data_IF_542101601442
#
_entry.id   IF_542101601442
#
_cell.length_a   1.000
_cell.length_b   1.000
_cell.length_c   1.000
_cell.angle_alpha   90.00
_cell.angle_beta   90.00
_cell.angle_gamma   90.00
#
_symmetry.space_group_name_H-M   'P 1'
#
loop_
_entity.id
_entity.type
_entity.pdbx_description
1 polymer ?
#
# COMPACT_ATOMS: atom_id res chain seq x y z
N UNK A 1 75.77 -12.83 -8.78
CA UNK A 1 74.38 -13.54 -8.60
C UNK A 1 73.44 -12.82 -7.67
N UNK A 2 72.48 -12.33 -8.78
CA UNK A 2 71.84 -10.73 -8.61
C UNK A 2 70.18 -11.25 -9.56
N UNK A 3 69.36 -11.75 -8.39
CA UNK A 3 68.26 -12.09 -9.05
C UNK A 3 67.43 -12.74 -7.73
N UNK A 4 66.68 -12.19 -7.11
CA UNK A 4 65.50 -12.16 -5.85
C UNK A 4 64.84 -11.56 -5.50
N UNK A 5 65.57 -10.03 -5.04
CA UNK A 5 64.68 -9.44 -4.11
C UNK A 5 63.20 -8.22 -5.23
N UNK A 6 63.08 -8.45 -5.95
CA UNK A 6 61.94 -7.78 -7.11
C UNK A 6 60.74 -8.42 -7.39
N UNK A 7 61.04 -9.80 -6.64
CA UNK A 7 59.57 -10.60 -6.71
C UNK A 7 58.56 -10.79 -5.69
N UNK A 8 59.38 -10.61 -4.23
CA UNK A 8 59.05 -11.07 -3.02
C UNK A 8 58.05 -9.24 -2.83
N UNK A 9 58.13 -8.35 -3.22
CA UNK A 9 57.84 -7.08 -3.39
C UNK A 9 56.48 -6.95 -4.08
N UNK A 10 56.71 -7.57 -5.12
CA UNK A 10 55.48 -7.67 -6.00
C UNK A 10 54.21 -8.62 -5.52
N UNK A 11 54.50 -9.55 -4.89
CA UNK A 11 53.77 -10.97 -4.00
C UNK A 11 52.75 -10.32 -2.88
N UNK A 12 53.85 -9.60 -2.00
CA UNK A 12 53.35 -9.02 -1.05
C UNK A 12 52.12 -7.79 -1.70
N UNK A 13 52.28 -6.69 -2.17
CA UNK A 13 51.98 -5.70 -2.73
C UNK A 13 50.60 -6.07 -3.51
N UNK A 14 50.49 -7.34 -4.41
CA UNK A 14 49.20 -7.40 -4.63
C UNK A 14 47.72 -8.10 -3.97
N UNK A 15 48.97 -9.40 -2.81
CA UNK A 15 48.02 -10.22 -1.59
C UNK A 15 47.00 -8.45 -0.71
N UNK A 16 48.15 -7.26 -0.33
CA UNK A 16 47.24 -6.36 -0.04
C UNK A 16 46.01 -5.81 -0.83
N UNK A 17 46.80 -5.68 -2.27
CA UNK A 17 45.42 -4.64 -3.00
C UNK A 17 44.33 -5.88 -3.38
N UNK A 18 44.52 -7.60 -3.41
CA UNK A 18 43.65 -8.10 -3.62
C UNK A 18 42.58 -8.21 -2.46
N UNK A 19 43.30 -8.34 -0.89
CA UNK A 19 42.87 -8.49 0.48
C UNK A 19 41.31 -6.85 0.20
N UNK A 20 42.26 -5.22 0.29
CA UNK A 20 42.08 -4.16 -0.06
C UNK A 20 40.42 -4.43 -1.01
N UNK A 21 40.52 -4.98 -1.78
CA UNK A 21 39.55 -5.10 -2.73
C UNK A 21 38.39 -6.28 -2.26
N UNK A 22 38.67 -7.67 -1.88
CA UNK A 22 38.19 -8.02 -1.13
C UNK A 22 37.15 -7.20 0.36
N UNK A 23 38.00 -6.47 0.85
CA UNK A 23 36.88 -6.01 1.70
C UNK A 23 36.35 -4.63 1.37
N UNK A 24 36.47 -3.96 0.39
CA UNK A 24 35.57 -3.34 -0.46
C UNK A 24 34.37 -3.60 -1.17
N UNK A 25 34.56 -4.54 -1.57
CA UNK A 25 33.22 -6.07 -1.95
C UNK A 25 32.36 -6.25 -1.36
N UNK A 26 32.75 -6.59 0.02
CA UNK A 26 31.83 -6.55 1.56
C UNK A 26 31.16 -5.62 1.62
N UNK A 27 31.35 -4.25 1.55
CA UNK A 27 31.13 -2.98 1.99
C UNK A 27 29.57 -2.87 1.08
N UNK A 28 29.53 -3.22 -0.33
CA UNK A 28 28.63 -2.81 -0.84
C UNK A 28 27.89 -3.91 -1.00
N UNK A 29 27.85 -5.00 0.05
CA UNK A 29 26.57 -6.02 -0.56
C UNK A 29 25.55 -5.73 0.63
N UNK A 30 24.93 -4.61 1.21
CA UNK A 30 24.26 -4.77 1.96
C UNK A 30 22.64 -5.01 1.40
N UNK A 31 22.09 -6.25 1.94
CA UNK A 31 20.50 -6.14 1.87
C UNK A 31 19.75 -5.37 1.58
N UNK A 32 19.41 -5.05 0.52
CA UNK A 32 17.78 -3.72 0.71
C UNK A 32 17.22 -4.80 0.71
N UNK A 33 16.25 -4.81 2.19
CA UNK A 33 15.23 -5.71 2.44
C UNK A 33 14.14 -5.20 2.02
N UNK A 34 13.44 -5.03 0.97
CA UNK A 34 12.31 -5.09 0.72
C UNK A 34 11.11 -4.89 1.83
N UNK A 35 11.03 -3.06 2.09
CA UNK A 35 10.08 -3.12 3.09
C UNK A 35 8.62 -3.63 2.16
N UNK A 36 7.98 -3.89 3.10
CA UNK A 36 6.55 -4.28 2.71
C UNK A 36 5.63 -3.14 2.81
N UNK A 37 5.08 -2.77 1.66
CA UNK A 37 4.35 -1.62 1.02
C UNK A 37 3.03 -1.77 2.34
N UNK A 38 3.33 -0.51 2.84
CA UNK A 38 2.29 0.10 4.00
C UNK A 38 0.85 0.25 3.29
N UNK A 39 -0.07 -0.74 3.78
CA UNK A 39 -1.38 -0.45 3.31
C UNK A 39 -2.30 0.99 3.73
N UNK A 40 -1.51 1.48 4.73
CA UNK A 40 -2.10 3.12 5.32
C UNK A 40 -1.94 4.14 4.40
N UNK A 41 -3.21 5.24 4.27
CA UNK A 41 -3.17 5.97 3.09
C UNK A 41 -4.69 6.00 2.21
N UNK A 42 -4.64 6.51 1.35
CA UNK A 42 -5.52 7.21 0.81
C UNK A 42 -5.77 5.99 -0.14
N UNK A 43 -7.36 5.07 -0.83
CA UNK A 43 -7.37 4.60 -1.96
C UNK A 43 -8.74 4.49 -2.79
N UNK A 44 -8.41 4.81 -3.83
CA UNK A 44 -9.29 4.83 -4.95
C UNK A 44 -9.76 3.23 -4.92
N UNK A 45 -11.55 2.89 -4.76
CA UNK A 45 -11.91 1.50 -4.83
C UNK A 45 -11.93 1.54 -6.65
N UNK A 46 -12.03 -0.33 -7.24
CA UNK A 46 -11.77 -0.53 -8.27
C UNK A 46 -12.25 0.46 -9.01
N UNK A 47 -13.57 0.38 -8.85
CA UNK A 47 -14.79 1.34 -9.81
C UNK A 47 -14.45 2.65 -10.12
N UNK A 48 -13.25 3.15 -9.18
CA UNK A 48 -13.27 4.75 -8.94
C UNK A 48 -14.48 5.63 -8.24
N UNK A 49 -15.54 4.71 -7.60
CA UNK A 49 -16.73 5.25 -7.32
C UNK A 49 -16.72 5.62 -5.37
N UNK A 50 -15.35 5.40 -4.81
CA UNK A 50 -14.59 6.16 -3.23
C UNK A 50 -13.66 6.34 -3.40
N UNK A 51 -13.41 7.27 -2.69
CA UNK A 51 -12.10 6.80 -1.72
C UNK A 51 -11.91 6.59 -0.54
N UNK A 52 -10.94 5.38 -0.22
CA UNK A 52 -10.96 5.06 1.36
C UNK A 52 -9.84 5.25 2.22
N UNK A 53 -9.71 6.14 3.09
CA UNK A 53 -8.54 5.95 3.72
C UNK A 53 -8.19 5.10 4.79
N UNK A 54 -7.23 4.70 4.92
CA UNK A 54 -6.93 3.19 5.76
C UNK A 54 -5.73 3.75 6.78
N UNK A 55 -6.30 4.16 8.22
CA UNK A 55 -5.70 4.73 8.66
C UNK A 55 -5.55 3.61 10.44
N UNK A 56 -4.85 4.17 11.21
CA UNK A 56 -4.62 3.15 12.61
C UNK A 56 -6.24 3.84 13.52
N UNK A 57 -6.81 2.56 13.85
CA UNK A 57 -8.02 2.92 14.59
C UNK A 57 -8.07 3.64 15.87
N UNK A 58 -8.71 3.85 16.50
CA UNK A 58 -8.33 4.71 17.96
C UNK A 58 -7.68 3.98 18.59
N UNK A 59 -7.52 2.75 18.87
CA UNK A 59 -6.58 1.88 19.71
C UNK A 59 -5.28 2.02 19.36
N UNK A 60 -4.98 2.64 18.09
CA UNK A 60 -3.51 2.51 18.09
C UNK A 60 -2.68 1.26 17.21
N UNK A 61 -3.47 0.36 17.43
CA UNK A 61 -2.51 -1.27 16.85
C UNK A 61 -3.89 -1.75 15.65
N UNK A 62 -5.06 -1.88 15.73
CA UNK A 62 -5.62 -2.41 14.44
C UNK A 62 -5.56 -1.48 13.42
N UNK A 63 -6.00 -1.77 11.76
CA UNK A 63 -6.32 -0.88 10.94
C UNK A 63 -7.68 -0.89 10.62
N UNK A 64 -8.37 0.57 9.61
CA UNK A 64 -9.69 0.65 10.11
C UNK A 64 -9.61 1.26 8.63
N UNK A 65 -11.13 1.42 8.31
CA UNK A 65 -10.90 2.46 7.07
C UNK A 65 -11.86 2.96 6.60
N UNK A 66 -12.05 3.85 6.73
CA UNK A 66 -13.49 4.96 6.36
C UNK A 66 -13.41 6.12 4.98
N UNK A 67 -14.81 5.96 4.19
CA UNK A 67 -15.16 6.57 3.03
C UNK A 67 -14.99 7.80 3.67
N UNK A 68 -13.92 8.32 2.65
CA UNK A 68 -13.58 9.79 2.65
C UNK A 68 -13.88 10.84 1.80
N UNK A 69 -13.92 10.40 0.41
CA UNK A 69 -14.56 10.82 -0.86
C UNK A 69 -15.34 10.33 -1.43
N UNK A 70 -16.70 10.30 -2.59
CA UNK A 70 -17.29 10.25 -2.92
C UNK A 70 -17.32 10.54 -4.41
N UNK A 71 -16.89 9.50 -5.37
CA UNK A 71 -17.19 10.10 -6.82
C UNK A 71 -18.75 10.31 -7.00
N UNK A 72 -19.44 11.97 -7.11
CA UNK A 72 -20.57 12.04 -7.30
C UNK A 72 -20.70 13.10 -8.83
N UNK A 73 -21.92 13.48 -9.73
CA UNK A 73 -22.29 13.88 -10.15
C UNK A 73 -22.44 15.22 -9.94
N UNK A 74 -22.31 16.32 -10.62
CA UNK A 74 -22.67 17.31 -10.10
C UNK A 74 -24.04 17.75 -9.56
N UNK A 75 -24.73 18.04 -8.31
CA UNK A 75 -26.00 18.27 -8.05
C UNK A 75 -26.48 16.87 -7.58
N UNK A 76 -25.66 15.24 -7.42
CA UNK A 76 -26.08 14.39 -6.56
C UNK A 76 -26.26 14.43 -5.11
N UNK A 77 -27.21 14.37 -4.93
CA UNK A 77 -27.11 13.75 -2.94
C UNK A 77 -26.03 12.88 -2.84
N UNK A 78 -25.91 13.22 -1.50
CA UNK A 78 -24.56 12.32 -1.07
C UNK A 78 -25.81 10.91 -0.50
N UNK A 79 -24.78 10.14 -0.92
CA UNK A 79 -25.61 8.26 -0.78
C UNK A 79 -25.99 8.18 0.47
N UNK A 80 -27.01 7.74 1.41
CA UNK A 80 -26.84 7.20 2.94
C UNK A 80 -26.32 5.69 2.78
N UNK A 81 -26.32 5.33 4.04
CA UNK A 81 -25.85 3.89 4.20
C UNK A 81 -27.34 3.37 4.94
N UNK A 82 -27.11 2.00 4.88
CA UNK A 82 -28.42 1.34 5.65
C UNK A 82 -29.33 1.86 6.82
N UNK A 83 -28.58 2.57 7.47
CA UNK A 83 -28.92 3.19 8.53
C UNK A 83 -29.90 4.85 8.04
N UNK A 84 -29.95 5.23 6.87
CA UNK A 84 -30.01 6.35 6.23
C UNK A 84 -29.43 7.35 7.11
N UNK A 85 -28.07 7.25 7.28
CA UNK A 85 -26.88 8.06 7.76
C UNK A 85 -26.10 8.67 6.34
N UNK A 86 -25.33 9.69 6.02
CA UNK A 86 -24.35 10.14 5.03
C UNK A 86 -23.24 8.83 4.89
N UNK A 87 -22.77 8.19 3.71
CA UNK A 87 -22.10 7.36 3.52
C UNK A 87 -20.59 7.81 3.41
N UNK A 88 -20.47 9.10 3.29
CA UNK A 88 -19.24 9.80 3.88
C UNK A 88 -19.02 9.56 5.39
N UNK A 89 -17.45 9.32 5.40
CA UNK A 89 -17.25 8.68 7.13
C UNK A 89 -17.52 7.38 7.50
N UNK A 90 -18.27 7.33 6.50
CA UNK A 90 -18.78 5.39 6.87
C UNK A 90 -17.40 4.49 6.88
N UNK A 91 -17.20 3.91 8.41
CA UNK A 91 -16.40 2.78 8.21
C UNK A 91 -16.48 1.18 7.79
N UNK A 92 -15.76 1.00 6.54
CA UNK A 92 -16.29 0.21 5.49
C UNK A 92 -15.05 -0.79 5.79
N UNK A 93 -13.83 -0.88 6.22
CA UNK A 93 -13.34 -1.68 7.20
C UNK A 93 -13.42 -1.85 8.52
N UNK A 94 -13.32 -2.75 9.31
CA UNK A 94 -13.39 -2.90 10.30
C UNK A 94 -12.30 -3.05 11.09
N UNK A 95 -11.65 -2.72 12.02
CA UNK A 95 -10.36 -3.40 12.68
C UNK A 95 -9.57 -4.86 12.43
N UNK A 96 -8.76 -4.31 11.58
CA UNK A 96 -8.08 -5.13 10.64
C UNK A 96 -6.87 -5.89 11.47
N UNK A 97 -6.39 -6.76 11.97
CA UNK A 97 -4.86 -6.95 12.16
C UNK A 97 -4.01 -7.69 11.53
N UNK A 98 -2.36 -7.43 11.99
CA UNK A 98 -2.05 -8.12 10.74
C UNK A 98 -1.47 -9.55 11.23
N UNK A 99 -1.67 -10.16 9.95
CA UNK A 99 -1.02 -12.01 10.71
C UNK A 99 0.06 -12.42 9.91
N UNK A 100 0.29 -12.61 9.03
CA UNK A 100 1.74 -13.12 8.82
C UNK A 100 2.17 -12.12 7.05
N UNK A 101 3.58 -11.97 7.58
CA UNK A 101 3.96 -10.57 6.67
C UNK A 101 3.11 -9.43 6.51
N UNK A 102 2.58 -9.21 4.93
CA UNK A 102 2.21 -7.78 4.27
C UNK A 102 0.23 -7.99 4.67
N UNK A 103 -0.10 -9.21 5.30
CA UNK A 103 -1.05 -9.62 4.81
C UNK A 103 -2.38 -8.97 6.40
N UNK A 104 -2.56 -8.09 5.73
CA UNK A 104 -3.77 -7.86 7.25
C UNK A 104 -5.51 -8.63 7.25
N UNK A 105 -5.75 -8.94 8.17
CA UNK A 105 -7.12 -9.67 8.54
C UNK A 105 -8.02 -8.95 9.36
N UNK A 106 -9.68 -8.93 8.99
CA UNK A 106 -11.06 -8.23 9.94
C UNK A 106 -12.01 -8.70 8.63
N UNK A 107 -12.79 -7.43 9.02
CA UNK A 107 -14.34 -7.57 8.12
C UNK A 107 -14.42 -6.08 7.88
N UNK A 108 -15.24 -6.31 6.49
CA UNK A 108 -15.60 -5.51 6.19
C UNK A 108 -17.24 -5.15 6.23
N UNK A 109 -17.94 -3.84 5.61
CA UNK A 109 -19.18 -3.35 5.91
C UNK A 109 -19.58 -3.29 4.70
N UNK A 110 -20.51 -3.75 4.07
CA UNK A 110 -21.43 -2.77 2.76
C UNK A 110 -21.93 -2.10 3.54
N UNK A 111 -22.14 -0.22 3.31
CA UNK A 111 -22.47 0.56 3.67
C UNK A 111 -23.89 0.70 2.91
N UNK A 112 -24.47 0.11 1.71
CA UNK A 112 -25.37 -0.11 1.10
C UNK A 112 -26.54 -0.70 1.82
N UNK A 113 -26.53 -2.30 2.47
CA UNK A 113 -27.42 -2.99 2.97
C UNK A 113 -26.80 -3.43 4.35
N UNK A 114 -25.94 -3.06 5.03
CA UNK A 114 -25.43 -3.46 6.18
C UNK A 114 -24.33 -4.88 6.37
N UNK A 115 -24.59 -5.83 4.93
CA UNK A 115 -24.16 -7.05 5.16
C UNK A 115 -22.36 -7.12 5.51
N UNK A 116 -22.01 -7.84 6.28
CA UNK A 116 -20.68 -8.12 6.97
C UNK A 116 -19.87 -9.26 6.03
N UNK A 117 -18.75 -9.06 6.03
CA UNK A 117 -17.93 -9.81 5.33
C UNK A 117 -16.14 -10.46 6.00
N UNK A 118 -15.88 -11.28 5.99
CA UNK A 118 -14.26 -11.21 6.21
C UNK A 118 -14.00 -10.81 5.01
N UNK A 119 -12.87 -10.42 5.72
CA UNK A 119 -11.96 -9.47 4.39
C UNK A 119 -10.28 -9.83 5.23
N UNK A 120 -9.47 -10.01 3.53
CA UNK A 120 -8.08 -9.79 4.03
C UNK A 120 -7.65 -8.87 2.68
N UNK A 121 -6.64 -8.14 3.00
CA UNK A 121 -5.94 -6.78 2.45
C UNK A 121 -4.39 -6.84 2.69
N UNK A 122 -4.07 -6.46 1.43
CA UNK A 122 -2.32 -6.38 1.13
C UNK A 122 -2.40 -5.46 0.12
N UNK A 123 -0.81 -4.39 -0.29
CA UNK A 123 -0.51 -4.00 -1.40
C UNK A 123 0.15 -5.46 -1.99
N UNK A 124 -0.06 -4.99 -3.43
CA UNK A 124 0.43 -5.71 -4.02
C UNK A 124 1.62 -5.28 -4.96
N UNK A 125 2.70 -6.12 -5.50
CA UNK A 125 3.57 -5.59 -5.81
C UNK A 125 3.63 -4.86 -7.23
N UNK A 126 2.16 -4.03 -7.77
CA UNK A 126 2.06 -3.37 -8.77
C UNK A 126 1.86 -1.92 -7.69
N UNK A 127 1.88 -2.18 -6.37
CA UNK A 127 1.60 -1.03 -5.66
C UNK A 127 -0.13 -0.53 -5.06
N UNK A 128 -0.88 -1.73 -6.03
CA UNK A 128 -2.30 -1.58 -5.75
C UNK A 128 -2.52 -2.43 -4.33
N UNK A 129 -3.82 -1.97 -4.28
CA UNK A 129 -4.12 -2.61 -2.44
C UNK A 129 -4.89 -3.82 -2.82
N UNK A 130 -4.58 -4.94 -2.95
CA UNK A 130 -5.65 -6.28 -3.14
C UNK A 130 -6.56 -6.54 -1.79
N UNK A 131 -7.70 -6.30 -1.78
CA UNK A 131 -8.83 -6.49 -0.53
C UNK A 131 -9.47 -7.66 -1.61
N UNK A 132 -9.91 -8.74 -0.54
CA UNK A 132 -10.81 -9.77 -0.56
C UNK A 132 -11.78 -9.60 0.00
N UNK A 133 -13.05 -9.37 0.46
CA UNK A 133 -13.98 -9.65 1.17
C UNK A 133 -14.42 -11.41 0.34
N UNK A 134 -15.27 -12.17 1.69
CA UNK A 134 -15.76 -13.26 1.58
C UNK A 134 -16.82 -13.88 2.75
N UNK A 135 -17.12 -14.93 2.39
CA UNK A 135 -18.20 -15.04 3.14
C UNK A 135 -17.68 -16.78 3.62
N UNK A 136 -17.20 -17.53 4.88
CA UNK A 136 -16.80 -18.28 5.65
C UNK A 136 -15.75 -18.83 5.48
N UNK A 137 -15.12 -19.24 3.92
CA UNK A 137 -14.08 -19.38 3.51
C UNK A 137 -13.33 -18.80 2.58
N UNK A 138 -11.83 -18.70 2.74
CA UNK A 138 -11.24 -17.10 1.73
C UNK A 138 -11.60 -17.38 0.26
N UNK A 139 -11.80 -18.87 0.07
CA UNK A 139 -12.44 -19.32 -1.73
C UNK A 139 -13.41 -18.78 -1.94
N UNK A 140 -15.01 -18.42 -1.77
CA UNK A 140 -15.85 -18.62 -1.49
C UNK A 140 -16.04 -16.85 -1.07
N UNK A 141 -15.28 -15.81 -1.87
CA UNK A 141 -14.95 -14.61 -2.24
C UNK A 141 -14.63 -13.71 -3.43
N UNK A 142 -14.66 -12.68 -3.46
CA UNK A 142 -13.90 -11.61 -4.60
C UNK A 142 -12.82 -10.61 -4.18
N UNK A 143 -11.56 -10.76 -4.74
CA UNK A 143 -10.72 -9.69 -4.87
C UNK A 143 -11.03 -8.35 -5.84
N UNK A 144 -10.86 -7.52 -5.32
CA UNK A 144 -11.04 -6.05 -5.53
C UNK A 144 -9.76 -5.74 -5.57
N UNK A 145 -9.44 -4.72 -6.73
CA UNK A 145 -8.13 -3.90 -6.63
C UNK A 145 -8.18 -2.20 -6.38
N UNK A 146 -7.36 -2.35 -5.20
CA UNK A 146 -7.39 -0.12 -5.46
C UNK A 146 -6.56 0.31 -5.97
N UNK A 147 -6.84 1.47 -6.46
CA UNK A 147 -5.41 1.83 -6.75
C UNK A 147 -5.66 2.75 -5.45
N UNK A 148 -4.09 3.73 -5.49
CA UNK A 148 -3.60 5.11 -4.36
C UNK A 148 -3.97 5.87 -5.36
N UNK A 149 -4.20 6.41 -4.07
CA UNK A 149 -5.09 8.35 -4.16
C UNK A 149 -4.16 9.06 -3.71
N UNK A 150 -3.84 9.85 -4.30
CA UNK A 150 -2.73 11.03 -4.43
C UNK A 150 -3.26 12.48 -4.41
N UNK A 151 -4.67 12.19 -4.88
CA UNK A 151 -5.31 13.52 -5.03
C UNK A 151 -6.10 14.49 -3.73
N UNK A 152 -6.48 15.32 -3.60
CA UNK A 152 -7.26 15.76 -2.72
C UNK A 152 -7.88 15.44 -2.18
N UNK A 153 -8.47 15.17 -0.71
CA UNK A 153 -10.00 14.63 -0.37
C UNK A 153 -10.48 16.23 0.33
N UNK A 154 -11.67 16.91 -0.33
CA UNK A 154 -11.96 17.36 -0.09
C UNK A 154 -13.17 17.62 1.46
N UNK A 155 -13.51 18.55 2.25
CA UNK A 155 -13.88 18.83 3.34
C UNK A 155 -15.34 17.95 3.16
N UNK A 156 -15.92 18.69 1.92
CA UNK A 156 -17.36 18.14 1.61
C UNK A 156 -17.47 16.56 1.20
N UNK A 157 -16.27 15.58 0.86
CA UNK A 157 -16.26 14.25 0.18
C UNK A 157 -16.80 14.32 -0.67
N UNK A 158 -17.03 15.14 -1.55
CA UNK A 158 -17.46 14.76 -3.00
C UNK A 158 -16.17 15.15 -3.51
N UNK A 159 -16.17 13.77 -4.39
CA UNK A 159 -14.89 13.91 -5.60
C UNK A 159 -15.80 14.10 -6.90
N UNK A 160 -14.51 14.77 -8.07
CA UNK A 160 -15.35 14.47 -9.18
C UNK A 160 -13.92 14.42 -10.18
N UNK A 161 -14.55 13.81 -11.57
CA UNK A 161 -13.63 12.92 -12.16
C UNK A 161 -12.12 13.72 -12.56
N UNK A 162 -12.36 15.37 -12.66
CA UNK A 162 -11.05 15.78 -12.71
C UNK A 162 -10.30 15.99 -11.53
N UNK A 163 -10.61 15.76 -10.44
CA UNK A 163 -9.44 15.32 -8.98
C UNK A 163 -8.69 14.10 -9.65
N UNK A 164 -9.28 13.32 -10.02
CA UNK A 164 -9.27 12.11 -10.44
C UNK A 164 -7.70 12.13 -11.44
N UNK A 165 -8.12 12.98 -12.31
CA UNK A 165 -7.52 12.77 -13.45
C UNK A 165 -5.94 13.37 -12.95
N UNK A 166 -6.24 14.55 -12.31
CA UNK A 166 -5.18 15.18 -11.54
C UNK A 166 -4.10 14.44 -11.23
N UNK A 167 -4.38 13.24 -9.66
CA UNK A 167 -4.16 12.39 -9.43
C UNK A 167 -3.08 11.03 -10.20
N UNK A 168 -3.88 10.71 -11.33
CA UNK A 168 -2.97 9.91 -12.08
C UNK A 168 -1.75 10.48 -13.05
N UNK A 169 -1.93 12.04 -13.20
CA UNK A 169 -0.42 12.17 -13.67
C UNK A 169 0.66 12.55 -13.15
N UNK A 170 0.54 12.59 -11.53
CA UNK A 170 1.15 13.02 -10.71
C UNK A 170 2.09 11.07 -10.41
N UNK A 171 1.26 10.18 -10.54
CA UNK A 171 1.56 9.03 -9.93
C UNK A 171 2.25 7.98 -11.28
N UNK A 172 2.75 9.22 -12.73
CA UNK A 172 3.52 8.20 -13.53
C UNK A 172 4.98 9.39 -14.02
N UNK A 173 5.07 10.16 -12.92
CA UNK A 173 6.34 10.99 -12.63
C UNK A 173 7.31 10.61 -11.99
N UNK A 174 7.02 9.82 -10.86
CA UNK A 174 8.20 8.66 -9.98
C UNK A 174 8.82 8.08 -10.33
N UNK A 175 9.00 7.45 -11.87
CA UNK A 175 9.56 6.04 -11.96
C UNK A 175 10.52 6.40 -13.56
N UNK A 176 11.49 7.23 -13.47
CA UNK A 176 12.65 7.59 -13.99
C UNK A 176 14.01 7.55 -12.81
#
# INVERSE_FOLDING_TARGET
MIRSHTERIGRAALRRIVLMLALLAVVLATPVLARAASPVGDWLTGEGGAVVRIARCHDGKALCGRIVGIMLDSGARMPVDWQGRPQCGFELIRPSVRRNGELWRGRIVNPRNGNRYHAQFRVDRAGQLALRGYIGLPIFGETRHWMRYDGQVPDSCRIDQTQIAAAGRNGGRARE
#
